data_IF_195802890976
#
_entry.id   IF_195802890976
#
_cell.length_a   1.000
_cell.length_b   1.000
_cell.length_c   1.000
_cell.angle_alpha   90.00
_cell.angle_beta   90.00
_cell.angle_gamma   90.00
#
_symmetry.space_group_name_H-M   'P 1'
#
loop_
_entity.id
_entity.type
_entity.pdbx_description
1 polymer ?
#
# COMPACT_ATOMS: atom_id res chain seq x y z
N UNK A 1 67.48 37.10 -7.20
CA UNK A 1 66.24 37.55 -7.45
C UNK A 1 65.58 36.47 -7.72
N UNK A 2 64.67 35.88 -6.97
CA UNK A 2 63.30 35.60 -6.19
C UNK A 2 62.15 35.46 -6.89
N UNK A 3 61.66 34.42 -6.62
CA UNK A 3 60.46 34.45 -5.72
C UNK A 3 60.86 32.91 -4.99
N UNK A 4 60.26 32.78 -3.64
CA UNK A 4 60.04 31.61 -3.06
C UNK A 4 58.97 31.87 -2.02
N UNK A 5 57.70 32.00 -2.87
CA UNK A 5 56.12 31.90 -1.53
C UNK A 5 55.87 30.22 -1.17
N UNK A 6 55.75 30.23 0.03
CA UNK A 6 55.48 28.66 0.69
C UNK A 6 53.79 29.17 0.78
N UNK A 7 52.36 28.17 0.91
CA UNK A 7 51.34 27.84 1.27
C UNK A 7 50.71 26.90 1.48
N UNK A 8 50.94 26.08 2.40
CA UNK A 8 50.27 25.32 3.56
C UNK A 8 49.42 24.10 2.56
N UNK A 9 49.72 22.60 3.17
CA UNK A 9 48.42 21.61 2.88
C UNK A 9 47.32 22.13 3.45
N UNK A 10 45.94 21.62 3.29
CA UNK A 10 45.10 20.73 4.18
C UNK A 10 44.80 19.70 3.36
N UNK A 11 44.09 18.46 4.63
CA UNK A 11 43.71 17.29 3.69
C UNK A 11 41.95 16.87 3.84
N UNK A 12 41.45 16.51 2.77
CA UNK A 12 40.27 15.41 3.18
C UNK A 12 38.75 16.10 2.30
N UNK A 13 38.12 14.49 1.70
CA UNK A 13 36.62 15.05 2.09
C UNK A 13 36.00 15.12 0.67
N UNK A 14 35.62 14.42 -0.57
CA UNK A 14 34.58 13.30 -0.37
C UNK A 14 33.47 13.34 -1.65
N UNK A 15 33.28 11.95 -1.64
CA UNK A 15 32.64 11.88 -2.72
C UNK A 15 30.36 11.89 -2.16
N UNK A 16 30.12 12.30 -3.34
CA UNK A 16 28.72 12.19 -3.57
C UNK A 16 28.26 12.71 -4.56
N UNK A 17 28.04 12.55 -5.42
CA UNK A 17 26.24 12.51 -6.63
C UNK A 17 25.23 12.09 -6.01
N UNK A 18 24.78 12.32 -4.92
CA UNK A 18 22.75 11.68 -4.58
C UNK A 18 22.59 12.43 -6.09
N UNK A 19 21.22 11.90 -5.94
CA UNK A 19 20.19 12.10 -7.24
C UNK A 19 19.83 11.20 -8.49
N UNK A 20 20.48 9.46 -7.81
CA UNK A 20 20.18 8.67 -9.23
C UNK A 20 19.31 7.46 -7.98
N UNK A 21 18.95 7.13 -6.80
CA UNK A 21 18.86 6.05 -6.30
C UNK A 21 17.68 5.62 -6.04
N UNK A 22 16.60 6.32 -6.29
CA UNK A 22 15.27 6.68 -5.90
C UNK A 22 13.99 5.65 -6.79
N UNK A 23 14.90 6.19 -7.97
CA UNK A 23 14.17 5.31 -9.24
C UNK A 23 13.99 3.57 -9.57
N UNK A 24 15.39 2.95 -8.54
CA UNK A 24 15.59 1.67 -8.90
C UNK A 24 15.30 0.43 -8.32
N UNK A 25 14.66 0.71 -6.57
CA UNK A 25 13.74 -0.17 -5.60
C UNK A 25 12.36 -0.42 -6.43
N UNK A 26 12.24 0.49 -7.30
CA UNK A 26 10.38 0.47 -7.76
C UNK A 26 10.24 -1.82 -8.50
N UNK A 27 11.43 -1.96 -9.06
CA UNK A 27 11.32 -2.55 -9.88
C UNK A 27 11.77 -4.26 -9.25
N UNK A 28 11.80 -4.52 -7.94
CA UNK A 28 11.83 -5.96 -7.23
C UNK A 28 11.06 -6.46 -6.66
N UNK A 29 9.75 -6.59 -6.62
CA UNK A 29 9.34 -7.44 -5.91
C UNK A 29 8.10 -8.59 -6.35
N UNK A 30 8.49 -9.00 -7.81
CA UNK A 30 7.20 -9.69 -8.18
C UNK A 30 7.45 -11.09 -8.05
N UNK A 31 6.73 -11.86 -7.08
CA UNK A 31 5.76 -13.42 -6.88
C UNK A 31 5.80 -14.10 -5.97
N UNK A 32 3.79 -14.09 -5.52
CA UNK A 32 3.16 -15.37 -5.10
C UNK A 32 3.54 -15.11 -3.57
N UNK A 33 2.61 -15.22 -2.62
CA UNK A 33 1.28 -15.62 -2.50
C UNK A 33 0.58 -15.81 -0.97
N UNK A 34 -0.85 -15.21 -0.66
CA UNK A 34 -1.95 -14.40 -1.87
C UNK A 34 -1.89 -13.10 -1.44
N UNK A 35 -3.11 -12.70 -2.10
CA UNK A 35 -3.79 -11.38 -0.88
C UNK A 35 -5.33 -11.69 -1.74
N UNK A 36 -6.04 -11.35 -0.89
CA UNK A 36 -7.42 -11.90 -0.97
C UNK A 36 -8.42 -10.52 -0.27
N UNK A 37 -8.82 -9.25 -1.04
CA UNK A 37 -9.62 -8.61 -0.48
C UNK A 37 -10.97 -9.41 -0.22
N UNK A 38 -11.94 -9.40 1.67
CA UNK A 38 -12.52 -10.08 1.62
C UNK A 38 -14.32 -9.48 1.77
N UNK A 39 -14.67 -9.70 0.51
CA UNK A 39 -16.21 -9.48 0.49
C UNK A 39 -17.02 -10.41 0.60
N UNK A 40 -18.45 -10.18 1.20
CA UNK A 40 -19.10 -10.80 1.96
C UNK A 40 -19.75 -11.62 1.13
N UNK A 41 -20.18 -13.75 1.34
CA UNK A 41 -21.30 -13.59 1.09
C UNK A 41 -23.02 -13.36 1.28
N UNK A 42 -23.63 -13.51 -0.02
CA UNK A 42 -25.01 -13.00 -0.44
C UNK A 42 -25.61 -14.31 0.66
N UNK A 43 -26.08 -14.05 2.07
CA UNK A 43 -27.12 -14.23 3.01
C UNK A 43 -28.28 -13.73 3.24
N UNK A 44 -29.20 -14.52 2.28
CA UNK A 44 -30.95 -13.98 1.97
C UNK A 44 -31.07 -13.77 3.84
N UNK A 45 -32.14 -12.28 4.03
CA UNK A 45 -32.54 -11.44 5.31
C UNK A 45 -31.60 -11.48 6.03
N UNK A 46 -30.21 -11.60 5.91
CA UNK A 46 -29.42 -11.46 6.75
C UNK A 46 -28.29 -9.63 6.52
N UNK A 47 -27.88 -10.08 5.21
CA UNK A 47 -26.60 -9.30 4.54
C UNK A 47 -26.63 -8.95 3.32
N UNK A 48 -27.97 -9.12 2.78
CA UNK A 48 -27.78 -9.17 0.89
C UNK A 48 -28.39 -7.74 0.39
N UNK A 49 -29.08 -7.02 1.39
CA UNK A 49 -29.21 -5.93 1.50
C UNK A 49 -27.77 -4.90 1.01
N UNK A 50 -26.80 -4.93 2.19
CA UNK A 50 -25.27 -4.49 2.40
C UNK A 50 -24.53 -4.88 1.14
N UNK A 51 -24.63 -6.37 0.35
CA UNK A 51 -23.00 -6.75 -0.28
C UNK A 51 -23.17 -5.70 -1.44
N UNK A 52 -24.02 -5.88 -2.47
CA UNK A 52 -23.41 -4.60 -3.19
C UNK A 52 -23.08 -3.37 -3.46
N UNK A 53 -23.50 -2.98 -2.02
CA UNK A 53 -22.60 -1.97 -1.49
C UNK A 53 -21.07 -2.06 -1.11
N UNK A 54 -21.23 -3.27 -0.47
CA UNK A 54 -19.99 -3.24 0.37
C UNK A 54 -18.49 -4.54 -0.94
N UNK A 55 -19.40 -4.68 -2.07
CA UNK A 55 -18.53 -5.17 -3.43
C UNK A 55 -18.02 -4.00 -4.31
N UNK A 56 -18.70 -2.85 -4.13
CA UNK A 56 -18.57 -1.69 -4.95
C UNK A 56 -17.56 -0.91 -3.79
N UNK A 57 -17.96 -0.96 -2.50
CA UNK A 57 -16.92 -0.37 -1.75
C UNK A 57 -15.15 -0.66 -1.71
N UNK A 58 -15.02 -2.31 -2.17
CA UNK A 58 -13.86 -3.46 -2.10
C UNK A 58 -13.13 -3.12 -3.33
N UNK A 59 -14.07 -3.12 -4.24
CA UNK A 59 -13.63 -2.35 -5.82
C UNK A 59 -12.83 -1.12 -6.03
N UNK A 60 -13.50 -0.28 -5.20
CA UNK A 60 -12.98 1.13 -5.45
C UNK A 60 -11.75 0.94 -4.30
N UNK A 61 -11.80 0.26 -3.18
CA UNK A 61 -10.70 0.76 -2.43
C UNK A 61 -9.28 0.04 -2.61
N UNK A 62 -9.99 -1.18 -3.06
CA UNK A 62 -8.41 -1.90 -3.67
C UNK A 62 -7.78 -1.01 -4.97
N UNK A 63 -8.84 -0.72 -6.10
CA UNK A 63 -7.95 0.18 -7.09
C UNK A 63 -7.31 1.39 -6.72
N UNK A 64 -7.77 1.55 -5.64
CA UNK A 64 -7.04 3.20 -5.45
C UNK A 64 -6.04 2.94 -4.20
N UNK A 65 -6.05 1.75 -3.41
CA UNK A 65 -4.54 1.33 -2.82
C UNK A 65 -3.64 0.60 -3.71
N UNK A 66 -4.09 0.01 -4.82
CA UNK A 66 -3.09 -0.38 -5.41
C UNK A 66 -2.12 0.55 -6.11
N UNK A 67 -2.92 1.37 -6.84
CA UNK A 67 -2.63 3.00 -7.51
C UNK A 67 -1.26 3.53 -6.53
N UNK A 68 -1.94 3.72 -5.59
CA UNK A 68 -1.20 4.26 -4.43
C UNK A 68 0.08 4.07 -4.10
N UNK A 69 0.33 2.55 -3.80
CA UNK A 69 1.45 1.56 -3.19
C UNK A 69 2.12 1.28 -4.05
N UNK A 70 1.76 0.86 -5.67
CA UNK A 70 2.22 0.58 -6.73
C UNK A 70 2.45 -1.18 -6.25
N UNK A 71 1.80 -1.62 -5.11
CA UNK A 71 1.71 -2.60 -4.71
C UNK A 71 1.14 -3.97 -5.34
N UNK A 72 1.32 -4.79 -5.61
CA UNK A 72 0.28 -6.21 -6.60
C UNK A 72 -1.07 -6.21 -6.26
N UNK A 73 -1.45 -6.11 -7.39
CA UNK A 73 -3.25 -6.46 -7.59
C UNK A 73 -3.30 -7.97 -7.23
N UNK A 74 -4.05 -7.91 -6.39
CA UNK A 74 -4.66 -9.74 -6.41
C UNK A 74 -6.02 -10.17 -6.21
N UNK A 75 -6.68 -9.12 -6.62
CA UNK A 75 -7.86 -9.11 -6.64
C UNK A 75 -8.98 -9.33 -5.18
N UNK A 76 -10.57 -9.67 -5.48
CA UNK A 76 -11.30 -9.26 -4.14
C UNK A 76 -11.47 -11.05 -4.07
N UNK A 77 -11.81 -11.41 -2.79
CA UNK A 77 -11.86 -12.95 -2.31
C UNK A 77 -13.19 -13.02 -2.13
N UNK A 78 -14.47 -13.86 -1.81
CA UNK A 78 -15.30 -13.93 -1.26
C UNK A 78 -15.14 -14.58 0.20
N UNK A 79 -15.23 -14.25 1.23
CA UNK A 79 -15.83 -14.92 2.24
C UNK A 79 -16.65 -15.10 3.23
N UNK A 80 -17.41 -15.87 4.09
CA UNK A 80 -18.49 -16.18 4.82
C UNK A 80 -17.76 -16.65 6.49
N UNK A 81 -16.75 -16.23 6.67
CA UNK A 81 -16.39 -17.28 8.24
C UNK A 81 -15.88 -15.74 8.79
N UNK A 82 -15.53 -15.07 8.96
CA UNK A 82 -15.06 -13.76 9.10
C UNK A 82 -16.71 -13.21 10.04
N UNK A 83 -16.76 -13.28 11.39
CA UNK A 83 -17.95 -13.17 12.08
C UNK A 83 -17.77 -11.42 12.30
N UNK A 84 -16.93 -10.49 12.33
CA UNK A 84 -17.27 -9.30 12.59
C UNK A 84 -18.00 -8.71 11.46
N UNK A 85 -18.17 -9.52 10.02
CA UNK A 85 -19.25 -9.18 8.91
C UNK A 85 -20.52 -9.68 8.90
N UNK A 86 -20.58 -10.37 9.54
CA UNK A 86 -21.91 -11.36 10.23
C UNK A 86 -22.99 -10.50 10.78
N UNK A 87 -23.29 -9.47 11.14
CA UNK A 87 -23.80 -8.42 11.57
C UNK A 87 -23.64 -7.06 11.85
N UNK A 88 -22.82 -6.45 9.96
CA UNK A 88 -23.02 -5.73 10.13
C UNK A 88 -24.21 -5.19 9.23
N UNK A 89 -25.18 -3.98 9.09
CA UNK A 89 -25.96 -3.30 9.01
C UNK A 89 -25.50 -2.11 8.02
N UNK A 90 -24.21 -1.80 7.73
CA UNK A 90 -23.58 -0.80 7.08
C UNK A 90 -22.52 -1.62 6.17
N UNK A 91 -22.46 -1.05 5.12
CA UNK A 91 -21.57 -1.46 3.60
C UNK A 91 -20.12 -1.98 4.44
N UNK A 92 -19.26 -2.84 4.33
CA UNK A 92 -17.99 -3.27 4.58
C UNK A 92 -16.98 -3.97 4.24
N UNK A 93 -15.95 -4.00 4.42
CA UNK A 93 -14.81 -4.50 3.69
C UNK A 93 -13.38 -4.36 4.79
N UNK A 94 -12.63 -5.16 4.69
CA UNK A 94 -11.27 -5.90 4.77
C UNK A 94 -10.42 -5.54 4.20
N UNK A 95 -9.35 -4.71 4.16
CA UNK A 95 -8.34 -4.73 2.95
C UNK A 95 -7.13 -5.65 3.89
N UNK A 96 -6.38 -6.49 3.02
CA UNK A 96 -4.97 -6.68 3.39
C UNK A 96 -4.08 -6.08 2.71
N UNK A 97 -3.26 -5.18 3.79
CA UNK A 97 -2.33 -4.25 3.16
C UNK A 97 -0.69 -5.10 2.60
N UNK A 98 -0.82 -6.08 3.23
CA UNK A 98 0.59 -6.46 2.88
C UNK A 98 0.96 -8.02 3.74
N UNK A 99 2.16 -8.45 3.41
CA UNK A 99 2.68 -9.99 4.03
C UNK A 99 3.13 -9.51 5.29
N UNK A 100 3.11 -9.09 6.71
CA UNK A 100 4.74 -9.79 7.27
C UNK A 100 5.46 -10.72 7.60
N UNK A 101 4.71 -11.62 7.13
CA UNK A 101 5.45 -12.89 6.75
C UNK A 101 6.66 -12.53 5.42
N UNK A 102 6.23 -11.77 4.92
CA UNK A 102 7.52 -11.90 3.80
C UNK A 102 8.33 -10.63 4.32
N UNK A 103 9.33 -10.94 3.94
CA UNK A 103 10.69 -9.90 4.27
C UNK A 103 10.96 -8.72 3.71
N UNK A 104 10.22 -8.65 2.37
CA UNK A 104 10.56 -6.95 1.61
C UNK A 104 9.01 -6.11 2.13
N UNK A 105 7.71 -7.01 1.77
CA UNK A 105 6.89 -6.28 2.25
C UNK A 105 6.43 -6.05 3.93
N UNK A 106 7.04 -6.76 5.27
CA UNK A 106 7.21 -6.16 6.22
C UNK A 106 8.18 -4.58 6.36
N UNK A 107 9.46 -4.95 5.41
CA UNK A 107 10.21 -3.44 5.77
C UNK A 107 9.17 -2.37 5.19
N UNK A 108 8.09 -2.76 3.91
CA UNK A 108 7.29 -1.50 3.53
C UNK A 108 6.18 -1.53 4.33
N UNK A 109 5.53 -1.81 5.06
CA UNK A 109 4.52 -1.88 5.65
C UNK A 109 5.24 -1.52 7.26
N UNK A 110 6.56 -1.22 7.82
CA UNK A 110 7.24 -0.90 8.77
C UNK A 110 7.82 1.02 8.32
N UNK A 111 7.80 1.21 7.35
CA UNK A 111 7.79 2.70 6.75
C UNK A 111 6.96 3.46 6.28
N UNK A 112 6.94 4.56 7.46
CA UNK A 112 6.36 5.23 7.35
C UNK A 112 5.67 6.19 6.31
N UNK A 113 6.86 6.06 4.86
CA UNK A 113 6.25 6.77 3.87
C UNK A 113 5.13 5.40 2.71
N UNK A 114 5.28 4.73 3.13
CA UNK A 114 4.78 3.17 2.87
C UNK A 114 2.92 3.66 3.01
N UNK A 115 3.39 3.38 4.76
CA UNK A 115 1.72 3.38 5.07
C UNK A 115 0.95 5.01 5.14
N UNK A 116 1.64 6.48 4.36
CA UNK A 116 1.07 7.32 4.16
C UNK A 116 0.63 6.64 2.43
N UNK A 117 1.21 6.16 2.06
CA UNK A 117 0.80 5.67 0.59
C UNK A 117 -0.21 4.89 0.74
N UNK A 118 -0.48 3.78 1.45
CA UNK A 118 -1.40 3.21 2.08
C UNK A 118 -2.69 3.50 2.62
N UNK A 119 -2.33 4.79 3.41
CA UNK A 119 -3.34 5.86 4.04
C UNK A 119 -4.39 6.44 2.93
N UNK A 120 -3.07 7.61 1.90
CA UNK A 120 -3.90 7.55 0.79
C UNK A 120 -4.92 7.12 -0.20
N UNK A 121 -4.37 5.90 -0.15
CA UNK A 121 -5.09 5.11 -1.58
C UNK A 121 -6.43 4.28 -0.51
N UNK A 122 -6.76 4.10 1.17
CA UNK A 122 -7.80 3.76 1.48
C UNK A 122 -8.68 4.81 1.38
N UNK A 123 -8.20 6.20 1.74
CA UNK A 123 -8.89 7.25 1.96
C UNK A 123 -9.56 7.68 0.24
N UNK A 124 -8.85 7.84 -0.79
CA UNK A 124 -8.96 7.94 -1.83
C UNK A 124 -10.19 7.17 -2.21
N UNK A 125 -9.93 5.78 -1.90
CA UNK A 125 -10.88 4.49 -2.55
C UNK A 125 -12.13 4.71 -1.51
N UNK A 126 -12.81 5.25 -0.05
CA UNK A 126 -13.33 5.38 0.26
C UNK A 126 -14.40 6.89 0.31
N UNK A 127 -13.61 7.52 0.08
CA UNK A 127 -13.83 9.22 -0.89
C UNK A 127 -14.61 8.68 -2.24
N UNK A 128 -14.63 8.35 -3.21
CA UNK A 128 -14.78 7.70 -4.05
C UNK A 128 -16.69 6.66 -4.66
N UNK A 129 -16.40 6.33 -2.99
CA UNK A 129 -17.33 4.96 -2.59
C UNK A 129 -18.41 6.08 -1.71
N UNK A 130 -18.17 7.06 -0.86
CA UNK A 130 -18.91 8.07 -0.18
C UNK A 130 -19.91 8.90 -1.50
N UNK A 131 -19.01 9.38 -2.41
CA UNK A 131 -19.31 10.20 -3.39
C UNK A 131 -20.27 10.03 -4.12
N UNK A 132 -21.47 10.77 -4.62
CA UNK A 132 -22.46 10.40 -5.10
C UNK A 132 -22.04 10.42 -6.77
#
# INVERSE_FOLDING_TARGET
MEDQGRGRRVRRGGREPRDRQEDADTAAAARLSRRDDAHRAWHKGWTDDIYTRSLKAARLVQAATVRSTGAADRGLVKRTDLTGFNWANVPAILTECGFMSNPTERRLLQSSAYEWKVARGLTAGAAAFISR
#
